data_IF_710100920411
#
_entry.id   IF_710100920411
#
_cell.length_a   1.000
_cell.length_b   1.000
_cell.length_c   1.000
_cell.angle_alpha   90.00
_cell.angle_beta   90.00
_cell.angle_gamma   90.00
#
_symmetry.space_group_name_H-M   'P 1'
#
loop_
_entity.id
_entity.type
_entity.pdbx_description
1 polymer ?
#
# COMPACT_ATOMS: atom_id res chain seq x y z
N UNK A 1 -19.06 -14.74 7.41
CA UNK A 1 -17.82 -15.08 8.49
C UNK A 1 -16.66 -14.67 7.57
N UNK A 2 -16.04 -13.69 7.25
CA UNK A 2 -14.99 -13.54 6.59
C UNK A 2 -14.06 -14.12 7.04
N UNK A 3 -12.93 -14.93 6.68
CA UNK A 3 -12.25 -15.79 7.13
C UNK A 3 -10.79 -14.90 7.38
N UNK A 4 -10.42 -14.69 8.27
CA UNK A 4 -9.22 -14.08 8.81
C UNK A 4 -7.87 -14.76 8.18
N UNK A 5 -7.22 -13.56 7.43
CA UNK A 5 -6.12 -14.11 6.52
C UNK A 5 -4.54 -14.00 7.54
N UNK A 6 -4.67 -15.15 7.58
CA UNK A 6 -3.14 -15.60 8.37
C UNK A 6 -1.72 -14.71 7.87
N UNK A 7 -0.99 -13.75 8.67
CA UNK A 7 0.12 -13.44 7.89
C UNK A 7 0.92 -14.47 7.68
N UNK A 8 1.61 -14.83 6.01
CA UNK A 8 2.11 -15.41 5.35
C UNK A 8 3.65 -15.00 5.16
N UNK A 9 4.56 -15.80 5.19
CA UNK A 9 6.24 -15.29 4.64
C UNK A 9 6.08 -15.68 3.37
N UNK A 10 6.47 -14.86 2.63
CA UNK A 10 6.78 -14.43 0.95
C UNK A 10 8.21 -14.44 0.87
N UNK A 11 8.73 -15.32 0.19
CA UNK A 11 10.17 -15.15 -0.35
C UNK A 11 10.12 -14.30 -2.10
N UNK A 12 11.44 -13.49 -1.83
CA UNK A 12 11.25 -12.93 -3.20
C UNK A 12 12.97 -13.03 -3.76
N UNK A 13 13.29 -13.46 -4.93
CA UNK A 13 14.84 -13.03 -5.42
C UNK A 13 15.14 -11.92 -5.63
N UNK A 14 16.87 -12.00 -5.19
CA UNK A 14 17.13 -10.62 -4.97
C UNK A 14 17.03 -9.65 -6.60
N UNK A 15 17.18 -10.53 -7.58
CA UNK A 15 17.00 -9.90 -8.81
C UNK A 15 15.73 -8.74 -9.07
N UNK A 16 14.57 -9.60 -8.61
CA UNK A 16 13.04 -9.26 -8.26
C UNK A 16 13.12 -8.14 -7.20
N UNK A 17 13.90 -8.09 -6.33
CA UNK A 17 13.83 -6.65 -5.65
C UNK A 17 14.70 -5.48 -6.06
N UNK A 18 16.01 -5.88 -7.02
CA UNK A 18 16.88 -4.69 -7.39
C UNK A 18 15.80 -4.38 -9.20
N UNK A 19 15.04 -4.83 -9.71
CA UNK A 19 13.93 -4.77 -10.39
C UNK A 19 12.77 -3.64 -9.77
N UNK A 20 12.50 -3.95 -8.42
CA UNK A 20 11.14 -3.03 -7.68
C UNK A 20 12.23 -1.66 -7.24
N UNK A 21 13.43 -1.64 -6.69
CA UNK A 21 13.91 -0.61 -6.57
C UNK A 21 14.38 0.34 -7.81
N UNK A 22 15.04 -0.64 -8.73
CA UNK A 22 15.23 0.87 -10.07
C UNK A 22 13.84 0.86 -10.43
N UNK A 23 12.49 0.44 -10.65
CA UNK A 23 11.44 1.02 -10.35
C UNK A 23 10.72 2.66 -9.78
N UNK A 24 11.13 2.15 -8.09
CA UNK A 24 10.99 3.28 -7.44
C UNK A 24 12.12 4.46 -7.23
N UNK A 25 13.15 4.48 -7.74
CA UNK A 25 13.88 5.68 -8.26
C UNK A 25 14.30 6.26 -9.68
N UNK A 26 13.43 5.34 -10.57
CA UNK A 26 13.28 5.90 -11.62
C UNK A 26 11.94 6.11 -12.15
N UNK A 27 10.80 5.05 -12.57
CA UNK A 27 9.50 5.67 -13.21
C UNK A 27 8.37 6.08 -12.03
N UNK A 28 8.80 5.60 -11.09
CA UNK A 28 7.67 6.05 -9.90
C UNK A 28 8.40 7.41 -9.13
N UNK A 29 9.66 7.43 -8.99
CA UNK A 29 9.92 8.88 -8.55
C UNK A 29 8.86 9.98 -9.70
N UNK A 30 9.58 10.13 -10.82
CA UNK A 30 9.14 10.52 -12.11
C UNK A 30 7.42 11.04 -12.01
N UNK A 31 6.62 9.69 -11.63
CA UNK A 31 5.11 10.49 -11.43
C UNK A 31 4.77 10.35 -10.38
N UNK A 32 5.40 10.18 -9.20
CA UNK A 32 5.19 10.67 -7.71
C UNK A 32 5.39 12.62 -8.11
N UNK A 33 6.97 13.16 -8.62
CA UNK A 33 7.15 14.54 -8.48
C UNK A 33 6.00 15.21 -9.88
N UNK A 34 5.91 14.50 -10.67
CA UNK A 34 4.69 15.21 -11.29
C UNK A 34 3.45 15.38 -10.88
N UNK A 35 3.03 14.31 -9.91
CA UNK A 35 1.91 14.71 -9.56
C UNK A 35 1.84 15.83 -7.81
N UNK A 36 2.95 15.48 -7.38
CA UNK A 36 2.91 16.21 -6.50
C UNK A 36 2.76 17.82 -7.09
N UNK A 37 3.78 18.21 -8.23
CA UNK A 37 3.67 19.67 -8.94
C UNK A 37 2.74 19.91 -9.50
N UNK A 38 1.83 18.74 -9.69
CA UNK A 38 0.24 19.56 -10.08
C UNK A 38 -0.74 19.68 -9.26
N UNK A 39 -0.24 19.57 -7.93
CA UNK A 39 -1.05 20.16 -6.64
C UNK A 39 -2.01 18.68 -6.20
N UNK A 40 -2.00 17.50 -6.51
CA UNK A 40 -2.61 16.28 -6.49
C UNK A 40 -3.17 15.40 -5.24
N UNK A 41 -1.94 15.97 -4.39
CA UNK A 41 -2.40 14.81 -3.41
C UNK A 41 -2.50 15.96 -2.32
N UNK A 42 -2.75 17.26 -2.32
CA UNK A 42 -3.10 18.08 -1.43
C UNK A 42 -4.29 17.68 -1.09
N UNK A 43 -4.94 17.73 -2.81
CA UNK A 43 -6.47 17.55 -2.91
C UNK A 43 -7.20 16.87 -2.44
N UNK A 44 -6.73 15.16 -1.75
CA UNK A 44 -6.86 14.61 -1.46
C UNK A 44 -7.27 14.40 0.17
N UNK A 45 -8.85 14.84 0.56
CA UNK A 45 -9.42 14.78 1.41
C UNK A 45 -9.11 13.36 2.59
N UNK A 46 -8.87 12.45 1.65
CA UNK A 46 -8.71 10.96 2.43
C UNK A 46 -7.39 11.07 2.74
N UNK A 47 -6.69 11.83 2.51
CA UNK A 47 -4.64 11.18 2.91
C UNK A 47 -4.67 11.31 4.20
N UNK A 48 -3.72 10.61 4.32
CA UNK A 48 -3.35 9.70 6.12
C UNK A 48 -1.82 9.80 5.69
N UNK A 49 -1.02 10.88 6.10
CA UNK A 49 0.38 11.24 6.56
C UNK A 49 0.58 10.18 7.75
N UNK A 50 1.60 8.51 7.45
CA UNK A 50 1.79 8.09 8.36
C UNK A 50 2.93 8.69 9.09
N UNK A 51 3.08 8.41 10.23
CA UNK A 51 3.95 9.10 11.11
C UNK A 51 4.70 8.01 11.81
N UNK A 52 3.90 6.48 11.63
CA UNK A 52 4.42 5.44 12.38
C UNK A 52 3.91 4.30 12.16
N UNK A 53 4.49 2.77 11.81
CA UNK A 53 4.59 1.77 11.59
C UNK A 53 4.43 0.92 12.56
N UNK A 54 3.77 0.24 13.88
CA UNK A 54 4.48 -0.22 14.96
C UNK A 54 4.52 -1.76 14.77
N UNK A 55 5.52 -2.61 15.21
CA UNK A 55 6.05 -4.08 14.97
C UNK A 55 5.39 -4.52 15.65
N UNK A 56 5.27 -5.97 15.35
CA UNK A 56 4.57 -7.29 16.35
C UNK A 56 3.17 -7.94 15.80
N UNK A 57 2.64 -8.49 16.53
CA UNK A 57 1.12 -9.99 15.66
C UNK A 57 0.51 -8.32 15.33
N UNK A 58 0.13 -7.81 15.99
CA UNK A 58 -1.16 -6.96 15.50
C UNK A 58 -0.67 -5.32 15.91
N UNK A 59 0.06 -5.08 14.19
CA UNK A 59 1.26 -4.00 13.76
C UNK A 59 -0.03 -2.69 13.49
N UNK A 60 0.04 -1.66 14.13
CA UNK A 60 -0.74 -0.46 13.91
C UNK A 60 0.22 0.65 12.96
N UNK A 61 -0.86 1.45 12.08
CA UNK A 61 -0.70 2.18 11.69
C UNK A 61 -1.39 3.87 12.33
N UNK A 62 0.35 4.82 12.26
CA UNK A 62 -0.67 6.21 12.90
C UNK A 62 -0.07 6.64 12.19
N UNK A 63 -1.17 8.07 11.85
CA UNK A 63 -1.11 8.66 10.67
C UNK A 63 -1.70 10.25 11.33
N UNK A 64 -1.83 11.09 10.37
CA UNK A 64 -1.97 12.61 10.66
C UNK A 64 -2.93 12.95 9.80
N UNK A 65 -4.07 13.26 9.70
CA UNK A 65 -5.13 13.68 8.45
C UNK A 65 -4.34 15.51 8.06
N UNK A 66 -5.44 15.89 6.78
CA UNK A 66 -5.00 17.12 6.23
C UNK A 66 -5.23 18.09 7.44
N UNK A 67 -5.99 18.06 7.89
CA UNK A 67 -6.64 18.71 9.37
C UNK A 67 -5.49 18.69 10.46
N UNK A 68 -4.81 17.65 10.64
CA UNK A 68 -3.38 17.43 11.80
C UNK A 68 -4.31 16.71 12.63
N UNK A 69 -5.32 15.64 12.61
CA UNK A 69 -5.79 15.35 14.00
C UNK A 69 -4.88 13.77 12.92
N UNK A 70 -4.22 13.68 14.42
CA UNK A 70 -3.93 12.17 14.72
C UNK A 70 -4.92 10.83 14.31
N UNK A 71 -4.71 10.12 13.80
CA UNK A 71 -5.04 8.44 14.02
C UNK A 71 -4.53 7.57 13.75
N UNK A 72 -5.19 5.93 14.11
CA UNK A 72 -4.42 4.98 14.61
C UNK A 72 -5.42 3.92 14.35
N UNK A 73 -4.96 2.64 13.57
CA UNK A 73 -5.64 1.31 13.05
C UNK A 73 -4.54 0.35 12.48
N UNK A 74 -5.03 -0.71 13.05
CA UNK A 74 -4.88 -1.85 13.09
C UNK A 74 -4.08 -2.31 11.56
N UNK A 75 -3.26 -2.32 10.97
CA UNK A 75 -2.40 -2.39 9.38
C UNK A 75 -3.30 -3.51 8.84
N UNK A 76 -2.83 -4.83 9.32
CA UNK A 76 -3.96 -5.69 9.11
C UNK A 76 -5.10 -5.81 7.94
N UNK A 77 -5.71 -5.30 8.72
CA UNK A 77 -7.41 -4.91 8.83
C UNK A 77 -7.46 -4.11 7.63
N UNK A 78 -6.98 -3.20 7.52
CA UNK A 78 -7.29 -2.36 6.49
C UNK A 78 -7.11 -2.60 5.01
N UNK A 79 -8.60 -2.11 4.37
CA UNK A 79 -8.74 -2.55 2.96
C UNK A 79 -7.65 -1.93 2.20
N UNK A 80 -8.19 -2.43 0.81
CA UNK A 80 -6.53 -1.70 -0.40
C UNK A 80 -7.53 -0.25 -0.17
N UNK A 81 -8.91 -0.31 -0.45
CA UNK A 81 -8.54 1.89 -0.40
C UNK A 81 -8.15 2.12 0.68
N UNK A 82 -8.25 1.74 1.79
CA UNK A 82 -7.36 2.36 3.04
C UNK A 82 -5.93 2.30 3.02
N UNK A 83 -4.93 1.39 2.17
CA UNK A 83 -3.69 1.18 2.07
C UNK A 83 -3.37 2.03 0.67
N UNK A 84 -4.59 2.33 0.22
CA UNK A 84 -3.94 3.58 -1.20
C UNK A 84 -3.60 5.08 -0.84
N UNK A 85 -4.76 5.20 0.55
CA UNK A 85 -4.99 6.66 0.54
C UNK A 85 -3.05 6.84 1.88
N UNK A 86 -2.98 5.77 1.87
CA UNK A 86 -1.18 6.04 2.76
C UNK A 86 -0.26 7.12 2.16
N UNK A 87 0.11 7.65 3.05
CA UNK A 87 1.26 8.71 1.97
C UNK A 87 2.33 8.61 3.28
N UNK A 88 3.56 8.51 3.06
CA UNK A 88 4.95 8.69 4.37
C UNK A 88 5.23 10.05 3.37
N UNK A 89 6.19 11.00 4.19
CA UNK A 89 6.70 12.14 4.26
C UNK A 89 7.72 12.10 3.56
N UNK A 90 8.05 12.52 2.27
CA UNK A 90 9.35 12.11 1.45
C UNK A 90 9.97 13.58 1.36
N UNK A 91 11.50 13.47 1.08
CA UNK A 91 12.54 14.31 1.30
C UNK A 91 11.92 15.85 0.26
N UNK A 92 10.85 15.95 -0.34
CA UNK A 92 10.56 16.89 -1.29
C UNK A 92 8.81 16.97 -1.04
N UNK A 93 8.38 16.34 0.29
CA UNK A 93 6.92 16.03 0.40
C UNK A 93 6.10 14.93 0.14
N UNK A 94 4.82 14.87 0.17
CA UNK A 94 3.99 13.71 0.46
C UNK A 94 4.18 12.84 -0.79
N UNK A 95 4.33 11.54 -0.31
CA UNK A 95 4.44 10.47 -1.16
C UNK A 95 3.77 9.30 -0.90
N UNK A 96 2.79 8.42 -1.96
CA UNK A 96 2.42 7.80 -1.64
C UNK A 96 2.95 5.94 -1.69
N UNK A 97 2.23 5.29 0.22
CA UNK A 97 3.40 4.35 0.25
C UNK A 97 2.72 3.37 -0.62
N UNK A 98 1.74 3.60 -1.36
CA UNK A 98 1.44 2.38 -2.55
C UNK A 98 2.29 2.30 -3.59
N UNK A 99 3.09 1.15 -4.00
CA UNK A 99 4.11 0.76 -4.55
C UNK A 99 3.85 1.27 -6.37
N UNK A 100 2.61 0.59 -6.54
CA UNK A 100 2.34 0.56 -8.17
C UNK A 100 1.33 1.83 -8.28
N UNK A 101 1.91 2.76 -8.76
CA UNK A 101 1.12 3.82 -10.05
C UNK A 101 0.93 4.08 -11.20
N UNK A 102 -0.01 4.59 -11.42
CA UNK A 102 -0.83 5.07 -12.94
C UNK A 102 0.37 6.23 -13.49
N UNK A 103 0.66 6.91 -14.16
CA UNK A 103 1.02 7.84 -15.23
C UNK A 103 0.56 9.09 -14.49
N UNK A 104 -0.24 9.22 -13.80
CA UNK A 104 -0.81 10.41 -13.16
C UNK A 104 0.12 10.23 -11.06
N UNK A 105 0.80 9.10 -11.36
CA UNK A 105 1.09 8.98 -9.93
C UNK A 105 0.34 8.74 -8.80
N UNK A 106 -1.06 8.03 -9.37
CA UNK A 106 -1.80 7.55 -8.33
C UNK A 106 -2.16 6.27 -8.07
N UNK A 107 -2.35 5.66 -6.81
CA UNK A 107 -1.89 4.65 -6.48
C UNK A 107 -3.47 3.50 -7.94
N UNK A 108 -2.32 2.85 -7.92
CA UNK A 108 -3.19 1.34 -9.19
C UNK A 108 -4.44 0.65 -8.42
N UNK A 109 -5.20 0.64 -9.11
CA UNK A 109 -6.47 -0.15 -8.20
C UNK A 109 -6.10 -1.37 -8.73
N UNK A 110 -5.75 -2.82 -7.89
CA UNK A 110 -5.81 -3.81 -8.15
C UNK A 110 -6.95 -4.26 -8.96
N UNK A 111 -6.83 -5.21 -9.39
CA UNK A 111 -7.74 -5.72 -10.51
C UNK A 111 -8.79 -6.79 -9.27
N UNK A 112 -10.54 -6.20 -9.40
CA UNK A 112 -11.17 -7.75 -8.80
C UNK A 112 -10.55 -9.09 -8.83
N UNK A 113 -9.88 -9.79 -9.76
CA UNK A 113 -9.71 -11.09 -9.80
C UNK A 113 -7.58 -11.03 -9.15
N UNK A 114 -6.89 -9.75 -8.74
CA UNK A 114 -5.78 -10.18 -8.63
C UNK A 114 -5.96 -10.24 -7.29
N UNK A 115 -6.98 -10.06 -6.31
CA UNK A 115 -7.47 -10.62 -5.11
C UNK A 115 -7.23 -11.79 -5.16
N UNK A 116 -5.97 -12.56 -4.64
CA UNK A 116 -5.93 -14.10 -4.76
C UNK A 116 -7.12 -14.77 -3.77
N UNK A 117 -8.00 -15.42 -4.40
CA UNK A 117 -9.04 -16.20 -4.02
C UNK A 117 -8.34 -17.17 -3.97
N UNK A 118 -7.77 -17.78 -3.19
CA UNK A 118 -7.09 -19.05 -3.15
C UNK A 118 -8.67 -20.23 -2.92
N UNK A 119 -8.92 -20.82 -3.86
CA UNK A 119 -10.01 -21.83 -4.00
C UNK A 119 -9.06 -22.87 -3.30
N UNK A 120 -9.71 -23.49 -2.66
CA UNK A 120 -9.45 -25.00 -2.17
C UNK A 120 -9.74 -25.71 -3.56
N UNK A 121 -9.21 -26.60 -4.01
CA UNK A 121 -9.47 -28.20 -4.74
C UNK A 121 -9.64 -28.95 -3.60
N UNK A 122 -10.55 -29.04 -3.17
CA UNK A 122 -10.89 -30.37 -2.38
C UNK A 122 -11.02 -31.27 -3.38
N UNK A 123 -9.89 -31.95 -3.81
CA UNK A 123 -9.85 -33.41 -3.81
C UNK A 123 -9.02 -34.39 -2.91
N UNK A 124 -9.20 -35.57 -3.06
CA UNK A 124 -10.32 -36.05 -3.13
C UNK A 124 -10.47 -37.52 -2.31
N UNK A 125 -11.52 -38.15 -1.57
CA UNK A 125 -11.65 -39.14 -0.81
C UNK A 125 -10.97 -40.87 -1.86
N UNK A 126 -10.99 -41.63 -0.88
CA UNK A 126 -10.37 -43.13 -1.56
C UNK A 126 -9.08 -43.73 -1.43
N UNK A 127 -8.83 -44.50 -0.62
CA UNK A 127 -9.81 -45.78 0.24
C UNK A 127 -9.03 -45.53 1.48
#
# INVERSE_FOLDING_TARGET
MTRSKRPRTFYVGADALGDVEAYVDSSRAWVVRKARQAGWYERLAQLRLVTEVTRGLKPKVRWRDQRGVAGERELNPLSVRERMMLFTEGPHGPEPLWLWLNEQGMPFRPHPGTACSVRRTSGARRC
#
